data_IF_207701121242
#
_entry.id   IF_207701121242
#
_cell.length_a   1.000
_cell.length_b   1.000
_cell.length_c   1.000
_cell.angle_alpha   90.00
_cell.angle_beta   90.00
_cell.angle_gamma   90.00
#
_symmetry.space_group_name_H-M   'P 1'
#
loop_
_entity.id
_entity.type
_entity.pdbx_description
1 polymer ?
#
# COMPACT_ATOMS: atom_id res chain seq x y z
N UNK A 1 68.27 -8.54 68.02
CA UNK A 1 67.62 -7.14 69.24
C UNK A 1 68.20 -6.06 68.67
N UNK A 2 67.43 -5.08 67.55
CA UNK A 2 67.86 -4.16 67.41
C UNK A 2 66.12 -3.21 67.51
N UNK A 3 65.99 -2.50 68.81
CA UNK A 3 64.90 -1.60 68.80
C UNK A 3 65.32 0.01 67.61
N UNK A 4 64.02 0.37 67.07
CA UNK A 4 63.83 1.61 66.87
C UNK A 4 62.55 1.78 66.44
N UNK A 5 62.10 2.04 67.52
CA UNK A 5 61.54 3.75 67.68
C UNK A 5 60.71 4.20 66.45
N UNK A 6 59.27 4.98 66.95
CA UNK A 6 57.88 5.73 66.53
C UNK A 6 58.69 6.64 66.04
N UNK A 7 58.08 7.53 64.83
CA UNK A 7 57.59 8.67 64.42
C UNK A 7 55.78 8.11 64.53
N UNK A 8 55.13 9.29 64.85
CA UNK A 8 53.96 9.84 64.90
C UNK A 8 53.37 11.50 64.24
N UNK A 9 52.32 11.58 63.73
CA UNK A 9 51.85 13.13 63.60
C UNK A 9 50.82 12.84 62.53
N UNK A 10 49.39 13.69 62.58
CA UNK A 10 48.25 13.62 63.45
C UNK A 10 47.19 14.25 62.33
N UNK A 11 45.89 13.97 62.32
CA UNK A 11 44.95 14.20 62.18
C UNK A 11 44.47 14.85 60.55
N UNK A 12 43.50 15.21 59.99
CA UNK A 12 42.82 16.00 59.54
C UNK A 12 41.02 15.07 59.05
N UNK A 13 39.95 15.85 59.40
CA UNK A 13 38.75 16.09 59.34
C UNK A 13 38.21 14.95 58.30
N UNK A 14 36.90 14.62 59.10
CA UNK A 14 35.74 13.76 58.34
C UNK A 14 35.49 14.77 57.50
N UNK A 15 35.03 14.38 56.20
CA UNK A 15 33.58 14.78 55.83
C UNK A 15 32.62 13.74 55.15
N UNK A 16 31.78 13.42 55.63
CA UNK A 16 30.71 12.43 55.58
C UNK A 16 30.21 13.12 53.48
N UNK A 17 30.38 11.67 52.91
CA UNK A 17 29.75 11.17 51.57
C UNK A 17 29.22 10.03 51.45
N UNK A 18 28.09 9.34 51.90
CA UNK A 18 26.95 9.09 51.69
C UNK A 18 26.93 8.61 50.44
N UNK A 19 27.35 7.68 49.54
CA UNK A 19 26.37 6.90 48.60
C UNK A 19 25.80 5.61 48.52
N UNK A 20 24.87 5.93 48.00
CA UNK A 20 23.78 4.68 48.02
C UNK A 20 24.03 3.48 47.27
N UNK A 21 23.72 2.35 47.67
CA UNK A 21 24.21 1.21 46.66
C UNK A 21 22.33 0.81 46.16
N UNK A 22 22.76 0.55 44.88
CA UNK A 22 22.02 -0.63 44.30
C UNK A 22 22.09 -0.84 42.47
N UNK A 23 22.99 -2.12 42.70
CA UNK A 23 22.62 -2.86 41.21
C UNK A 23 21.46 -3.14 40.56
N UNK A 24 21.31 -2.79 39.33
CA UNK A 24 20.57 -3.74 38.50
C UNK A 24 20.59 -3.19 36.59
N UNK A 25 21.73 -3.71 36.50
CA UNK A 25 21.81 -4.69 35.15
C UNK A 25 21.52 -5.47 34.83
N UNK A 26 20.20 -5.85 34.43
CA UNK A 26 19.42 -6.41 33.84
C UNK A 26 19.05 -6.83 32.33
N UNK A 27 20.27 -6.61 31.30
CA UNK A 27 19.82 -6.79 30.00
C UNK A 27 19.76 -7.97 29.49
N UNK A 28 17.84 -8.19 29.57
CA UNK A 28 17.25 -9.24 28.47
C UNK A 28 17.03 -8.67 27.53
N UNK A 29 18.03 -9.23 26.66
CA UNK A 29 17.87 -9.10 25.13
C UNK A 29 16.80 -10.23 24.66
N UNK A 30 15.75 -9.26 23.76
CA UNK A 30 14.71 -10.46 23.96
C UNK A 30 15.28 -10.50 21.92
N UNK A 31 15.46 -11.69 21.99
CA UNK A 31 15.59 -11.72 20.04
C UNK A 31 14.99 -13.02 20.07
N UNK A 32 13.66 -12.75 18.97
CA UNK A 32 12.60 -13.73 18.52
C UNK A 32 12.12 -13.54 17.67
N UNK A 33 12.62 -13.99 16.33
CA UNK A 33 11.86 -14.06 15.42
C UNK A 33 10.71 -12.91 14.47
N UNK A 34 10.79 -12.16 13.56
CA UNK A 34 10.13 -11.80 12.60
C UNK A 34 9.57 -12.41 11.81
N UNK A 35 8.42 -12.98 12.03
CA UNK A 35 7.70 -13.87 10.95
C UNK A 35 8.09 -12.72 9.55
N UNK A 36 8.51 -12.83 9.08
CA UNK A 36 8.50 -11.95 7.50
C UNK A 36 7.37 -13.22 6.82
N UNK A 37 5.98 -12.95 7.04
CA UNK A 37 5.29 -13.42 6.45
C UNK A 37 5.47 -13.05 4.70
N UNK A 38 6.24 -13.73 4.09
CA UNK A 38 6.12 -13.19 2.13
C UNK A 38 4.83 -12.97 1.99
N UNK A 39 4.75 -11.85 1.47
CA UNK A 39 3.17 -10.79 1.49
C UNK A 39 2.94 -11.72 -0.10
N UNK A 40 2.11 -12.59 0.02
CA UNK A 40 0.93 -13.69 -0.88
C UNK A 40 1.17 -12.71 -1.98
N UNK A 41 1.49 -13.06 -3.25
CA UNK A 41 1.65 -12.48 -4.06
C UNK A 41 0.12 -12.73 -4.53
N UNK A 42 -0.85 -11.68 -4.13
CA UNK A 42 -2.50 -12.20 -4.76
C UNK A 42 -2.68 -11.85 -6.06
N UNK A 43 -3.28 -12.53 -7.12
CA UNK A 43 -3.57 -11.82 -8.22
C UNK A 43 -3.83 -11.04 -8.30
N UNK A 44 -3.46 -10.67 -9.12
CA UNK A 44 -3.12 -8.55 -9.36
C UNK A 44 -5.00 -8.21 -9.29
N UNK A 45 -5.74 -7.48 -8.51
CA UNK A 45 -6.69 -6.62 -8.71
C UNK A 45 -6.33 -5.46 -8.95
N UNK A 46 -6.99 -4.51 -9.33
CA UNK A 46 -6.82 -3.21 -9.15
C UNK A 46 -6.88 -2.70 -7.60
N UNK A 47 -5.94 -1.41 -7.19
CA UNK A 47 -5.78 -0.60 -5.83
C UNK A 47 -6.06 0.66 -6.05
N UNK A 48 -7.04 0.86 -5.48
CA UNK A 48 -8.01 2.37 -5.10
C UNK A 48 -6.81 3.21 -4.94
N UNK A 49 -6.63 4.55 -5.18
CA UNK A 49 -6.21 5.42 -4.16
C UNK A 49 -7.60 5.80 -2.56
N UNK A 50 -6.48 6.51 -1.82
CA UNK A 50 -7.15 6.54 -0.79
C UNK A 50 -8.64 7.69 -0.45
N UNK A 51 -8.90 8.24 -1.90
CA UNK A 51 -9.30 9.02 -2.55
C UNK A 51 -9.99 8.61 -3.76
N UNK A 52 -10.78 7.66 -4.14
CA UNK A 52 -11.12 6.99 -5.68
C UNK A 52 -11.94 7.36 -6.15
N UNK A 53 -12.84 8.38 -5.90
CA UNK A 53 -13.97 8.80 -6.59
C UNK A 53 -13.51 10.59 -6.49
N UNK A 54 -13.49 11.44 -7.59
CA UNK A 54 -12.65 12.96 -7.35
C UNK A 54 -14.03 13.69 -8.22
N UNK A 55 -15.13 13.05 -8.79
CA UNK A 55 -16.00 13.28 -9.28
C UNK A 55 -17.23 11.81 -9.67
N UNK A 56 -18.25 12.39 -9.49
CA UNK A 56 -19.70 11.46 -9.48
C UNK A 56 -18.89 10.49 -7.73
N UNK A 57 -19.91 9.31 -8.13
CA UNK A 57 -20.32 8.81 -6.99
C UNK A 57 -20.19 6.93 -7.72
N UNK A 58 -19.45 6.29 -6.89
CA UNK A 58 -18.86 4.66 -6.71
C UNK A 58 -18.58 4.34 -5.94
N UNK A 59 -18.16 3.22 -5.72
CA UNK A 59 -17.75 2.15 -4.61
C UNK A 59 -17.19 0.72 -4.88
N UNK A 60 -16.09 0.88 -4.47
CA UNK A 60 -16.08 -0.80 -5.28
C UNK A 60 -15.66 -1.74 -4.19
N UNK A 61 -15.96 -2.75 -4.42
CA UNK A 61 -16.14 -4.41 -3.42
C UNK A 61 -15.04 -5.56 -3.97
N UNK A 62 -14.31 -6.32 -3.29
CA UNK A 62 -13.81 -7.70 -4.31
C UNK A 62 -14.26 -8.61 -3.21
N UNK A 63 -14.67 -9.96 -4.43
CA UNK A 63 -14.83 -10.78 -3.66
C UNK A 63 -13.93 -12.07 -4.51
N UNK A 64 -12.62 -12.61 -3.85
CA UNK A 64 -11.89 -13.68 -4.36
C UNK A 64 -11.31 -12.71 -5.09
N UNK A 65 -11.71 -13.58 -6.73
CA UNK A 65 -10.93 -12.82 -8.09
C UNK A 65 -11.41 -12.03 -8.32
N UNK A 66 -12.84 -11.48 -8.34
CA UNK A 66 -13.98 -10.45 -8.75
C UNK A 66 -13.76 -9.14 -8.26
N UNK A 67 -13.44 -7.79 -8.70
CA UNK A 67 -13.77 -7.02 -7.97
C UNK A 67 -15.13 -6.35 -8.92
N UNK A 68 -15.70 -5.35 -8.64
CA UNK A 68 -17.20 -4.79 -8.71
C UNK A 68 -16.64 -2.97 -8.62
N UNK A 69 -16.85 -2.42 -9.38
CA UNK A 69 -16.92 -1.33 -9.38
C UNK A 69 -18.42 -0.88 -9.58
N UNK A 70 -18.71 -0.22 -8.42
CA UNK A 70 -20.40 0.00 -8.51
C UNK A 70 -20.40 1.16 -9.01
N UNK A 71 -20.76 1.76 -9.57
CA UNK A 71 -20.74 3.12 -10.03
C UNK A 71 -23.03 4.37 -9.89
N UNK A 72 -22.73 5.07 -9.32
CA UNK A 72 -23.79 5.71 -8.33
C UNK A 72 -24.53 6.53 -9.52
N UNK A 73 -23.61 7.18 -10.75
CA UNK A 73 -23.81 8.16 -11.24
C UNK A 73 -23.41 8.05 -12.54
N UNK A 74 -24.13 8.96 -13.81
CA UNK A 74 -23.88 8.45 -15.12
C UNK A 74 -22.06 9.05 -15.60
N UNK A 75 -21.44 9.67 -15.12
CA UNK A 75 -20.06 10.15 -14.90
C UNK A 75 -19.61 10.10 -13.46
N UNK A 76 -18.15 9.69 -13.23
CA UNK A 76 -17.62 9.13 -12.46
C UNK A 76 -16.11 9.31 -13.11
N UNK A 77 -15.23 9.99 -12.24
CA UNK A 77 -13.59 9.94 -12.05
C UNK A 77 -12.93 9.26 -10.88
N UNK A 78 -12.51 8.25 -11.41
CA UNK A 78 -11.91 7.23 -10.20
C UNK A 78 -10.41 7.22 -10.56
N UNK A 79 -9.85 7.54 -9.10
CA UNK A 79 -8.11 7.57 -8.97
C UNK A 79 -7.89 6.11 -8.38
N UNK A 80 -6.55 5.41 -9.31
CA UNK A 80 -6.03 4.02 -9.12
C UNK A 80 -4.84 4.45 -8.89
N UNK A 81 -4.23 3.82 -7.00
CA UNK A 81 -2.59 3.70 -7.36
C UNK A 81 -2.30 2.93 -8.35
N UNK A 82 -3.13 1.68 -8.87
CA UNK A 82 -2.59 0.42 -9.52
C UNK A 82 -3.87 0.30 -10.50
N UNK A 83 -3.69 -0.45 -11.36
CA UNK A 83 -5.09 -1.40 -12.44
C UNK A 83 -4.11 -2.07 -12.74
N UNK A 84 -4.32 -3.17 -12.84
CA UNK A 84 -4.02 -4.01 -13.43
C UNK A 84 -5.06 -5.81 -13.23
N UNK A 85 -5.29 -6.48 -14.16
CA UNK A 85 -6.49 -7.60 -13.92
C UNK A 85 -5.57 -8.87 -13.83
N UNK A 86 -5.16 -9.55 -13.47
CA UNK A 86 -4.46 -10.94 -13.17
C UNK A 86 -5.47 -11.67 -13.93
N UNK A 87 -4.57 -12.46 -14.78
CA UNK A 87 -5.08 -13.87 -15.45
C UNK A 87 -6.62 -14.73 -15.52
N UNK A 88 -6.69 -14.69 -13.75
CA UNK A 88 -7.94 -14.97 -13.17
C UNK A 88 -8.81 -14.35 -12.61
N UNK A 89 -8.74 -13.27 -13.04
CA UNK A 89 -9.53 -12.17 -12.49
C UNK A 89 -10.14 -11.33 -13.59
N UNK A 90 -11.42 -10.61 -12.60
CA UNK A 90 -12.31 -10.13 -13.10
C UNK A 90 -12.26 -8.34 -12.13
N UNK A 91 -12.46 -7.36 -13.27
CA UNK A 91 -12.60 -6.53 -12.91
C UNK A 91 -14.49 -5.82 -13.45
N UNK A 92 -15.84 -5.96 -13.32
CA UNK A 92 -16.69 -5.55 -13.58
C UNK A 92 -17.03 -4.12 -13.42
N UNK A 93 -17.16 -3.09 -14.09
CA UNK A 93 -18.22 -1.80 -13.64
C UNK A 93 -19.78 -2.05 -13.84
N UNK A 94 -20.42 -2.04 -12.71
CA UNK A 94 -21.84 -2.04 -12.90
C UNK A 94 -22.27 -0.62 -12.35
N UNK A 95 -22.56 -0.33 -13.90
CA UNK A 95 -23.26 1.08 -14.68
C UNK A 95 -24.76 1.36 -14.75
N UNK A 96 -25.32 2.66 -14.54
CA UNK A 96 -26.81 2.88 -14.75
C UNK A 96 -27.28 2.05 -15.76
N UNK A 97 -26.43 2.39 -17.26
CA UNK A 97 -26.76 2.10 -18.24
C UNK A 97 -25.68 1.89 -19.16
N UNK A 98 -25.68 1.95 -20.56
CA UNK A 98 -24.77 1.87 -21.71
C UNK A 98 -23.88 3.21 -22.29
N UNK A 99 -24.76 4.14 -22.23
CA UNK A 99 -24.14 5.41 -22.08
C UNK A 99 -23.45 5.80 -20.92
N UNK A 100 -23.15 5.17 -19.59
CA UNK A 100 -22.54 6.01 -18.64
C UNK A 100 -21.03 5.85 -19.01
N UNK A 101 -20.35 6.66 -18.28
CA UNK A 101 -18.80 6.58 -18.24
C UNK A 101 -17.77 6.77 -17.35
N UNK A 102 -17.24 5.86 -16.98
CA UNK A 102 -16.30 5.93 -15.98
C UNK A 102 -14.73 5.64 -16.30
N UNK A 103 -14.23 7.41 -15.54
CA UNK A 103 -12.66 7.54 -16.61
C UNK A 103 -11.93 7.43 -15.07
N UNK A 104 -11.03 5.97 -15.63
CA UNK A 104 -9.78 5.57 -14.50
C UNK A 104 -8.55 6.13 -15.14
N UNK A 105 -7.92 7.09 -13.61
CA UNK A 105 -7.02 7.58 -13.91
C UNK A 105 -6.04 6.33 -12.75
N UNK A 106 -5.24 6.17 -13.76
CA UNK A 106 -4.05 5.43 -13.25
C UNK A 106 -2.48 5.86 -12.33
N UNK A 107 -2.56 5.77 -11.65
CA UNK A 107 -1.00 6.32 -11.10
C UNK A 107 0.64 5.65 -10.69
N UNK A 108 0.31 4.28 -11.46
CA UNK A 108 1.53 3.44 -10.92
C UNK A 108 2.71 3.77 -11.83
N UNK A 109 3.46 3.15 -11.88
CA UNK A 109 4.72 3.21 -12.10
C UNK A 109 5.14 2.79 -14.25
N UNK A 110 4.52 1.54 -14.07
CA UNK A 110 4.19 0.66 -14.69
C UNK A 110 3.09 0.92 -15.86
N UNK A 111 3.22 0.03 -16.99
CA UNK A 111 2.49 -0.52 -17.67
C UNK A 111 1.20 -1.17 -17.17
N UNK A 112 -0.43 -0.38 -17.36
CA UNK A 112 -0.94 -1.78 -16.87
C UNK A 112 -1.16 -2.78 -17.37
N UNK A 113 -1.42 -3.82 -16.43
CA UNK A 113 -1.01 -5.77 -17.36
C UNK A 113 -2.61 -5.98 -16.93
N UNK A 114 -3.64 -6.05 -18.61
CA UNK A 114 -4.83 -6.39 -18.58
C UNK A 114 -4.66 -7.88 -19.18
N UNK A 115 -4.27 -8.91 -17.99
CA UNK A 115 -4.33 -10.02 -18.23
C UNK A 115 -5.28 -11.20 -18.12
N UNK A 116 -6.72 -10.74 -17.64
CA UNK A 116 -7.65 -11.57 -17.39
C UNK A 116 -8.83 -10.85 -18.01
N UNK A 117 -10.05 -10.28 -17.17
CA UNK A 117 -11.30 -9.83 -17.54
C UNK A 117 -11.51 -8.17 -17.46
N UNK A 118 -12.18 -7.78 -18.78
CA UNK A 118 -12.46 -6.04 -17.93
C UNK A 118 -14.17 -6.11 -18.72
N UNK A 119 -14.87 -5.93 -17.75
CA UNK A 119 -16.68 -5.62 -18.29
C UNK A 119 -17.49 -4.54 -17.64
N UNK A 120 -17.89 -4.18 -18.33
CA UNK A 120 -18.55 -3.06 -17.84
C UNK A 120 -20.22 -3.13 -18.47
N UNK A 121 -21.29 -2.61 -18.27
CA UNK A 121 -22.44 -1.92 -18.56
C UNK A 121 -22.40 -0.92 -19.66
N UNK A 122 -21.69 0.14 -19.20
CA UNK A 122 -21.45 1.04 -20.12
C UNK A 122 -19.84 0.88 -20.67
N UNK A 123 -19.32 2.70 -20.45
CA UNK A 123 -18.27 2.86 -21.47
C UNK A 123 -17.24 3.21 -20.20
N UNK A 124 -16.11 2.27 -20.79
CA UNK A 124 -14.25 2.61 -19.94
C UNK A 124 -13.45 3.34 -20.28
N UNK A 125 -12.95 4.44 -19.85
CA UNK A 125 -11.78 5.57 -20.36
C UNK A 125 -10.64 5.01 -19.56
N UNK A 126 -10.03 4.15 -19.93
CA UNK A 126 -8.50 4.17 -19.27
C UNK A 126 -7.56 5.23 -19.49
N UNK A 127 -6.44 5.74 -18.57
CA UNK A 127 -5.39 6.71 -18.48
C UNK A 127 -4.10 6.10 -17.72
N UNK A 128 -3.55 5.65 -18.30
CA UNK A 128 -1.95 5.43 -17.98
C UNK A 128 -0.84 5.96 -18.71
N UNK A 129 -0.38 6.61 -18.40
CA UNK A 129 1.16 7.40 -18.82
C UNK A 129 2.18 6.31 -19.66
N UNK A 130 2.18 5.53 -18.54
CA UNK A 130 3.11 4.12 -19.06
C UNK A 130 2.52 3.33 -20.09
N UNK A 131 1.63 3.23 -20.29
CA UNK A 131 0.93 2.42 -21.61
C UNK A 131 -0.09 1.50 -21.15
N UNK A 132 -0.32 0.34 -21.53
CA UNK A 132 -1.42 -0.65 -21.66
C UNK A 132 -0.69 -1.99 -22.27
N UNK A 133 -0.70 -3.44 -21.50
CA UNK A 133 -0.28 -3.95 -22.04
C UNK A 133 -1.69 -5.59 -21.91
N UNK A 134 -2.21 -5.79 -23.07
CA UNK A 134 -3.41 -7.10 -22.98
C UNK A 134 -3.01 -7.72 -23.29
N UNK A 135 -3.47 -9.24 -22.46
CA UNK A 135 -2.62 -10.58 -22.76
C UNK A 135 -3.21 -11.03 -23.35
N UNK A 136 -2.79 -12.18 -24.32
CA UNK A 136 -3.00 -13.35 -25.40
C UNK A 136 -4.32 -13.71 -24.85
N UNK A 137 -5.01 -13.98 -23.46
CA UNK A 137 -5.86 -14.48 -23.10
C UNK A 137 -6.93 -13.45 -22.13
N UNK A 138 -6.26 -12.42 -22.29
CA UNK A 138 -7.67 -11.07 -21.78
C UNK A 138 -9.13 -11.05 -22.79
N UNK A 139 -9.94 -10.52 -22.02
CA UNK A 139 -11.33 -10.16 -22.82
C UNK A 139 -11.72 -8.79 -22.19
N UNK A 140 -11.98 -7.70 -23.25
CA UNK A 140 -12.76 -6.88 -22.98
C UNK A 140 -14.40 -6.80 -23.77
N UNK A 141 -14.95 -6.97 -22.69
CA UNK A 141 -16.57 -7.18 -23.00
C UNK A 141 -16.93 -5.60 -22.60
N UNK A 142 -17.46 -4.72 -23.06
CA UNK A 142 -17.66 -2.96 -22.33
C UNK A 142 -18.47 -2.57 -23.80
N UNK A 143 -19.59 -1.47 -23.61
CA UNK A 143 -19.93 -0.89 -24.51
C UNK A 143 -18.86 -0.14 -25.68
N UNK A 144 -17.99 0.50 -24.57
CA UNK A 144 -16.83 1.43 -25.50
C UNK A 144 -15.48 1.00 -24.43
N UNK A 145 -14.57 0.92 -25.02
CA UNK A 145 -13.39 1.64 -24.46
C UNK A 145 -12.45 2.42 -25.09
N UNK A 146 -12.05 3.26 -24.22
CA UNK A 146 -10.52 4.32 -24.62
C UNK A 146 -9.99 3.69 -24.06
N UNK A 147 -8.81 3.21 -24.11
CA UNK A 147 -7.21 3.24 -23.41
C UNK A 147 -6.25 4.37 -23.66
N UNK A 148 -5.72 5.19 -23.51
CA UNK A 148 -4.71 6.71 -23.60
C UNK A 148 -3.37 6.26 -22.57
N UNK A 149 -2.53 6.98 -23.39
CA UNK A 149 -0.80 7.49 -22.17
C UNK A 149 -1.28 9.16 -22.95
N UNK A 150 -2.02 9.69 -23.39
CA UNK A 150 -2.34 11.31 -23.82
C UNK A 150 -3.24 11.68 -22.18
N UNK A 151 -2.25 12.62 -21.72
CA UNK A 151 -2.76 13.52 -20.70
C UNK A 151 -3.70 14.78 -21.42
N UNK A 152 -4.42 14.50 -21.64
CA UNK A 152 -5.79 15.80 -21.85
C UNK A 152 -4.91 16.91 -21.24
N UNK A 153 -4.06 17.91 -22.05
CA UNK A 153 -4.18 19.19 -21.33
C UNK A 153 -5.18 19.94 -21.46
N UNK A 154 -5.67 20.91 -20.20
CA UNK A 154 -6.48 21.93 -20.67
C UNK A 154 -5.48 23.15 -20.14
#
# INVERSE_FOLDING_TARGET
MVKQRRFAKPTTHQDFFRLTPLSACVRMAIAGSMIVGAPGVYAELPIPKQVLATMGQASVSSDGTNMTVKQDTDKVILNWEQFNIGKENTVHFDQQNSSSIALNRIFQQDPSQILGKLTADGQVYLYNKNGFVFGKDSVVDVNTLVATTLKRQR
#
